data_IF_617695974485
#
_entry.id   IF_617695974485
#
_cell.length_a   1.000
_cell.length_b   1.000
_cell.length_c   1.000
_cell.angle_alpha   90.00
_cell.angle_beta   90.00
_cell.angle_gamma   90.00
#
_symmetry.space_group_name_H-M   'P 1'
#
loop_
_entity.id
_entity.type
_entity.pdbx_description
1 polymer ?
#
# COMPACT_ATOMS: atom_id res chain seq x y z
N UNK A 1 57.29 35.55 -68.69
CA UNK A 1 56.00 34.74 -69.19
C UNK A 1 55.52 34.15 -67.83
N UNK A 2 54.56 34.26 -66.90
CA UNK A 2 54.17 33.72 -66.26
C UNK A 2 53.46 33.18 -65.43
N UNK A 3 53.85 31.67 -65.02
CA UNK A 3 53.21 30.85 -64.10
C UNK A 3 52.25 31.35 -62.71
N UNK A 4 51.21 31.88 -62.89
CA UNK A 4 50.40 31.90 -61.55
C UNK A 4 50.40 30.31 -61.04
N UNK A 5 50.41 29.78 -60.12
CA UNK A 5 50.44 28.95 -59.04
C UNK A 5 49.18 29.36 -57.92
N UNK A 6 48.35 28.69 -58.05
CA UNK A 6 46.84 28.77 -57.20
C UNK A 6 47.05 27.82 -55.69
N UNK A 7 46.77 28.51 -55.14
CA UNK A 7 47.46 27.91 -53.34
C UNK A 7 45.74 27.35 -53.13
N UNK A 8 45.37 25.98 -53.13
CA UNK A 8 43.68 25.54 -52.21
C UNK A 8 43.93 25.09 -50.96
N UNK A 9 43.57 26.59 -50.07
CA UNK A 9 43.71 25.69 -49.01
C UNK A 9 42.53 24.71 -48.66
N UNK A 10 42.80 23.73 -48.12
CA UNK A 10 41.67 22.67 -47.63
C UNK A 10 41.40 23.14 -46.08
N UNK A 11 39.68 23.22 -46.05
CA UNK A 11 39.62 23.40 -44.86
C UNK A 11 38.97 22.34 -43.97
N UNK A 12 39.96 21.47 -42.89
CA UNK A 12 39.21 20.31 -42.50
C UNK A 12 38.06 20.76 -41.29
N UNK A 13 37.47 20.28 -41.59
CA UNK A 13 35.82 20.76 -40.37
C UNK A 13 36.15 19.45 -39.48
N UNK A 14 36.51 19.03 -38.53
CA UNK A 14 36.59 18.59 -37.36
C UNK A 14 35.86 18.19 -36.70
N UNK A 15 34.46 17.39 -37.23
CA UNK A 15 32.85 16.86 -36.41
C UNK A 15 33.10 16.54 -35.18
N UNK A 16 33.50 17.44 -34.56
CA UNK A 16 33.50 16.68 -32.49
C UNK A 16 31.66 15.53 -32.19
N UNK A 17 32.49 14.52 -32.54
CA UNK A 17 31.04 13.75 -32.05
C UNK A 17 31.17 14.09 -30.58
N UNK A 18 29.90 14.78 -29.98
CA UNK A 18 29.24 14.86 -28.58
C UNK A 18 29.20 13.06 -28.14
N UNK A 19 29.97 12.57 -27.43
CA UNK A 19 29.52 11.23 -26.39
C UNK A 19 28.74 11.96 -25.16
N UNK A 20 27.14 11.65 -25.35
CA UNK A 20 26.77 11.74 -24.63
C UNK A 20 26.74 10.83 -23.84
N UNK A 21 27.53 10.46 -22.35
CA UNK A 21 27.78 9.51 -21.48
C UNK A 21 26.99 9.74 -21.16
N UNK A 22 26.15 8.16 -21.24
CA UNK A 22 24.75 7.50 -19.89
C UNK A 22 25.40 7.48 -19.03
N UNK A 23 24.89 8.38 -18.20
CA UNK A 23 24.95 8.54 -16.48
C UNK A 23 24.41 6.93 -16.45
N UNK A 24 25.69 6.63 -15.23
CA UNK A 24 25.25 5.11 -14.55
C UNK A 24 23.95 5.53 -14.28
N UNK A 25 23.18 4.49 -14.28
CA UNK A 25 21.68 4.14 -14.37
C UNK A 25 21.74 4.30 -12.25
N UNK A 26 20.99 5.43 -12.09
CA UNK A 26 21.58 5.66 -10.64
C UNK A 26 20.02 4.36 -9.92
N UNK A 27 20.49 4.21 -9.09
CA UNK A 27 18.90 2.86 -8.04
C UNK A 27 17.60 3.60 -8.60
N UNK A 28 16.89 3.33 -8.76
CA UNK A 28 15.47 3.61 -10.10
C UNK A 28 14.38 3.27 -8.51
N UNK A 29 13.61 4.30 -8.35
CA UNK A 29 12.62 3.55 -7.81
C UNK A 29 11.48 3.93 -8.37
N UNK A 30 10.34 2.64 -8.49
CA UNK A 30 9.24 2.53 -9.42
C UNK A 30 7.95 2.95 -8.50
N UNK A 31 6.95 2.99 -9.10
CA UNK A 31 5.58 3.65 -8.70
C UNK A 31 4.53 2.49 -9.13
N UNK A 32 3.84 1.68 -8.77
CA UNK A 32 2.46 0.72 -9.51
C UNK A 32 1.28 1.15 -8.69
N UNK A 33 0.67 1.68 -9.97
CA UNK A 33 -0.86 2.32 -9.69
C UNK A 33 -1.92 0.98 -9.96
N UNK A 34 -2.56 0.28 -9.17
CA UNK A 34 -4.11 -0.20 -9.53
C UNK A 34 -5.13 0.11 -9.81
N UNK A 35 -5.42 0.46 -11.51
CA UNK A 35 -6.84 0.65 -11.70
C UNK A 35 -8.27 -0.15 -11.94
N UNK A 36 -8.75 -0.13 -11.13
CA UNK A 36 -9.84 -1.20 -11.01
C UNK A 36 -11.00 -0.77 -11.81
N UNK A 37 -11.20 -0.01 -12.05
CA UNK A 37 -12.40 0.29 -13.61
C UNK A 37 -11.50 -0.11 -14.54
N UNK A 38 -10.73 0.28 -15.29
CA UNK A 38 -9.65 0.23 -16.38
C UNK A 38 -8.96 -1.60 -15.90
N UNK A 39 -9.09 -2.22 -15.30
CA UNK A 39 -8.53 -3.46 -15.03
C UNK A 39 -7.20 -3.80 -15.66
N UNK A 40 -6.24 -2.50 -15.10
CA UNK A 40 -4.75 -2.49 -15.37
C UNK A 40 -4.14 -1.94 -14.39
N UNK A 41 -2.51 -2.03 -14.13
CA UNK A 41 -1.37 -1.33 -13.56
C UNK A 41 -1.13 -0.40 -14.25
N UNK A 42 -0.59 0.99 -13.75
CA UNK A 42 0.23 1.79 -14.57
C UNK A 42 1.19 2.12 -14.01
N UNK A 43 1.96 2.42 -14.32
CA UNK A 43 3.89 2.29 -13.70
C UNK A 43 4.54 4.00 -14.05
N UNK A 44 5.22 4.38 -13.31
CA UNK A 44 6.10 5.43 -12.99
C UNK A 44 7.31 5.19 -12.89
N UNK A 45 8.29 5.73 -13.25
CA UNK A 45 9.57 5.91 -12.77
C UNK A 45 9.43 7.70 -11.87
N UNK A 46 9.81 6.64 -10.32
CA UNK A 46 9.75 7.89 -9.44
C UNK A 46 11.24 8.94 -9.39
N UNK A 47 11.24 10.08 -9.65
CA UNK A 47 12.70 11.00 -10.01
C UNK A 47 12.95 11.33 -8.27
N UNK A 48 14.51 11.40 -8.46
CA UNK A 48 15.19 11.97 -7.46
C UNK A 48 14.40 13.72 -6.81
N UNK A 49 13.57 14.47 -7.80
CA UNK A 49 13.08 15.44 -7.09
C UNK A 49 11.69 15.50 -6.82
N UNK A 50 11.31 14.07 -6.94
CA UNK A 50 9.79 13.57 -6.56
C UNK A 50 8.70 13.44 -7.81
N UNK A 51 9.39 14.23 -9.04
CA UNK A 51 8.41 13.93 -10.44
C UNK A 51 7.96 12.28 -10.97
N UNK A 52 7.53 11.91 -11.31
CA UNK A 52 6.92 11.34 -11.94
C UNK A 52 6.64 10.40 -13.31
N UNK A 53 7.47 10.02 -14.08
CA UNK A 53 7.35 9.87 -15.54
C UNK A 53 6.56 8.61 -15.87
N UNK A 54 5.48 8.98 -16.19
CA UNK A 54 4.90 7.61 -16.92
C UNK A 54 5.56 6.51 -17.95
N UNK A 55 5.21 5.33 -16.92
CA UNK A 55 5.72 4.07 -17.99
C UNK A 55 4.61 3.41 -18.38
N UNK A 56 5.09 2.03 -18.71
CA UNK A 56 3.44 1.34 -19.72
C UNK A 56 2.40 1.45 -18.60
N UNK A 57 1.39 0.79 -19.07
CA UNK A 57 -0.02 0.30 -18.59
C UNK A 57 0.07 -1.55 -18.59
N UNK A 58 0.26 -2.15 -17.77
CA UNK A 58 -0.26 -3.50 -17.98
C UNK A 58 -1.12 -3.99 -17.59
N UNK A 59 -1.73 -5.07 -18.09
CA UNK A 59 -3.02 -5.70 -17.66
C UNK A 59 -3.11 -6.57 -16.82
N UNK A 60 -4.04 -6.47 -16.51
CA UNK A 60 -4.41 -7.48 -14.98
C UNK A 60 -5.88 -7.82 -15.52
N UNK A 61 -6.78 -7.74 -14.70
CA UNK A 61 -8.28 -7.94 -14.60
C UNK A 61 -9.42 -6.89 -14.42
N UNK A 62 -10.62 -6.79 -14.47
CA UNK A 62 -11.53 -6.19 -13.54
C UNK A 62 -11.36 -6.02 -12.13
N UNK A 63 -11.43 -4.99 -11.32
CA UNK A 63 -11.12 -4.34 -10.04
C UNK A 63 -10.00 -5.42 -9.51
N UNK A 64 -9.16 -5.23 -10.58
CA UNK A 64 -7.98 -5.27 -9.58
C UNK A 64 -7.92 -4.10 -8.60
N UNK A 65 -7.16 -4.75 -7.17
CA UNK A 65 -7.27 -3.90 -6.59
C UNK A 65 -6.03 -3.90 -5.62
N UNK A 66 -5.70 -4.72 -4.28
CA UNK A 66 -4.56 -4.71 -3.54
C UNK A 66 -3.51 -5.56 -4.15
N UNK A 67 -2.73 -4.70 -4.20
CA UNK A 67 -0.99 -4.98 -4.76
C UNK A 67 -0.22 -5.38 -3.47
N UNK A 68 1.14 -6.34 -3.46
CA UNK A 68 2.21 -6.50 -2.82
C UNK A 68 3.34 -6.67 -3.75
N UNK A 69 4.38 -5.99 -3.18
CA UNK A 69 5.92 -6.60 -3.42
C UNK A 69 6.58 -8.08 -2.65
N UNK A 70 6.79 -8.47 -3.89
CA UNK A 70 7.82 -9.44 -2.76
C UNK A 70 8.59 -8.91 -1.76
N UNK A 71 9.67 -9.43 -0.55
CA UNK A 71 10.38 -8.76 -0.29
C UNK A 71 11.85 -9.06 -0.80
N UNK A 72 12.27 -10.00 -1.95
CA UNK A 72 13.19 -9.78 -2.55
C UNK A 72 12.98 -8.61 -3.75
N UNK A 73 11.99 -8.06 -3.81
CA UNK A 73 11.42 -6.88 -5.20
C UNK A 73 11.83 -7.48 -6.77
N UNK A 74 11.61 -8.86 -6.62
CA UNK A 74 11.26 -9.59 -7.99
C UNK A 74 9.83 -9.35 -8.44
N UNK A 75 9.20 -9.47 -7.63
CA UNK A 75 7.90 -10.16 -8.36
C UNK A 75 6.50 -8.97 -7.58
N UNK A 76 5.52 -8.32 -7.97
CA UNK A 76 4.71 -7.96 -7.58
C UNK A 76 3.04 -8.82 -7.83
N UNK A 77 2.56 -9.22 -6.86
CA UNK A 77 1.21 -9.74 -6.46
C UNK A 77 0.04 -8.70 -6.68
N UNK A 78 -0.88 -8.94 -7.59
CA UNK A 78 -2.24 -7.98 -7.88
C UNK A 78 -3.29 -8.79 -7.92
N UNK A 79 -4.29 -8.84 -6.93
CA UNK A 79 -5.80 -9.45 -6.89
C UNK A 79 -6.64 -8.49 -7.13
N UNK A 80 -7.35 -9.52 -8.25
CA UNK A 80 -8.61 -9.20 -8.81
C UNK A 80 -9.76 -9.77 -8.00
N UNK A 81 -10.93 -8.53 -7.76
CA UNK A 81 -12.22 -8.50 -6.59
C UNK A 81 -13.62 -9.06 -7.61
N UNK A 82 -13.12 -9.33 -9.09
CA UNK A 82 -14.33 -9.86 -9.72
C UNK A 82 -14.27 -11.62 -10.21
N UNK A 83 -15.21 -12.27 -9.60
CA UNK A 83 -15.03 -13.80 -10.13
C UNK A 83 -14.39 -14.09 -12.07
N UNK A 84 -13.90 -15.09 -12.00
CA UNK A 84 -12.93 -15.75 -10.83
C UNK A 84 -12.42 -14.89 -10.00
N UNK A 85 -12.08 -15.06 -8.17
CA UNK A 85 -10.96 -14.63 -7.58
C UNK A 85 -9.84 -14.89 -8.08
N UNK A 86 -8.88 -14.26 -8.54
CA UNK A 86 -7.23 -14.14 -8.79
C UNK A 86 -6.23 -13.23 -8.47
N UNK A 87 -5.27 -14.33 -8.25
CA UNK A 87 -4.32 -13.20 -7.78
C UNK A 87 -3.24 -13.17 -9.56
N UNK A 88 -2.91 -12.28 -9.72
CA UNK A 88 -1.52 -11.98 -10.52
C UNK A 88 -0.46 -12.07 -10.56
N UNK A 89 0.85 -12.45 -11.04
CA UNK A 89 1.90 -12.57 -10.69
C UNK A 89 2.55 -11.75 -11.86
N UNK A 90 3.30 -10.32 -11.59
CA UNK A 90 3.82 -9.99 -12.79
C UNK A 90 5.77 -10.47 -12.00
N UNK A 91 6.58 -10.41 -12.78
CA UNK A 91 8.31 -10.32 -12.85
C UNK A 91 8.70 -8.77 -13.04
N UNK A 92 9.14 -8.00 -12.10
CA UNK A 92 9.98 -6.91 -12.28
C UNK A 92 10.84 -6.81 -12.79
N UNK A 93 11.08 -6.01 -13.63
CA UNK A 93 12.80 -6.01 -14.23
C UNK A 93 13.17 -4.55 -13.21
N UNK A 94 14.45 -4.82 -12.58
CA UNK A 94 15.16 -4.15 -11.54
C UNK A 94 15.99 -2.67 -11.73
N UNK A 95 15.91 -2.74 -13.61
CA UNK A 95 16.69 -1.99 -14.27
C UNK A 95 15.56 -0.25 -15.05
N UNK A 96 13.87 -1.06 -14.95
CA UNK A 96 13.21 -0.17 -16.06
C UNK A 96 11.67 -0.34 -15.22
N UNK A 97 11.69 -1.21 -13.82
CA UNK A 97 10.47 -1.11 -13.38
C UNK A 97 9.53 -2.18 -14.17
N UNK A 98 9.40 -2.49 -15.36
CA UNK A 98 8.60 -2.82 -16.21
C UNK A 98 8.14 -4.25 -15.56
N UNK A 99 6.78 -4.15 -15.62
CA UNK A 99 6.11 -5.58 -15.36
C UNK A 99 5.74 -6.62 -16.23
N UNK A 100 6.35 -7.82 -16.35
CA UNK A 100 5.95 -8.63 -17.23
C UNK A 100 5.14 -9.96 -16.59
N UNK A 101 3.87 -10.23 -17.32
CA UNK A 101 2.84 -11.01 -16.57
C UNK A 101 3.61 -12.65 -16.51
N UNK A 102 3.57 -12.94 -15.62
CA UNK A 102 3.82 -14.35 -15.26
C UNK A 102 3.28 -15.48 -15.18
N UNK A 103 2.22 -15.70 -13.98
CA UNK A 103 1.22 -16.23 -13.77
C UNK A 103 -0.30 -15.44 -13.10
N UNK A 104 -1.24 -16.69 -12.83
CA UNK A 104 -2.18 -16.30 -12.41
C UNK A 104 -2.64 -17.45 -11.67
N UNK A 105 -3.51 -17.22 -10.65
CA UNK A 105 -3.47 -18.52 -9.53
C UNK A 105 -5.03 -18.18 -8.93
N UNK A 106 -5.76 -19.42 -8.75
CA UNK A 106 -7.32 -18.94 -7.99
C UNK A 106 -6.88 -18.46 -6.43
N UNK A 107 -7.85 -17.64 -6.00
CA UNK A 107 -7.92 -17.19 -4.68
C UNK A 107 -9.37 -18.15 -4.00
N UNK A 108 -9.07 -17.90 -2.67
CA UNK A 108 -9.96 -18.74 -2.44
C UNK A 108 -11.70 -18.04 -1.97
N UNK A 109 -10.81 -16.51 -2.03
CA UNK A 109 -12.10 -15.37 -1.85
C UNK A 109 -11.81 -14.16 -2.43
N UNK A 110 -12.63 -13.16 -2.54
CA UNK A 110 -12.68 -11.62 -2.79
C UNK A 110 -11.48 -11.14 -1.53
N UNK A 111 -10.59 -10.71 -1.85
CA UNK A 111 -9.65 -10.45 -0.76
C UNK A 111 -9.59 -8.38 -1.07
N UNK A 112 -9.77 -7.78 -0.37
CA UNK A 112 -9.59 -6.22 -0.24
C UNK A 112 -8.20 -6.03 0.13
N UNK A 113 -7.47 -7.33 0.43
CA UNK A 113 -6.22 -7.04 1.15
C UNK A 113 -5.88 -8.05 1.07
N UNK A 114 -4.11 -8.56 0.70
CA UNK A 114 -3.29 -9.40 0.16
C UNK A 114 -1.83 -8.94 0.82
N UNK A 115 -0.87 -9.80 1.12
CA UNK A 115 0.25 -9.64 1.75
C UNK A 115 1.14 -10.48 1.58
N UNK A 116 2.63 -10.62 1.67
CA UNK A 116 3.45 -11.91 1.79
C UNK A 116 3.82 -11.49 3.49
N UNK A 117 4.11 -12.72 3.71
CA UNK A 117 5.50 -13.20 4.67
C UNK A 117 6.76 -12.23 4.63
N UNK A 118 7.65 -12.35 5.72
CA UNK A 118 8.87 -11.46 5.88
C UNK A 118 9.65 -12.44 4.68
N UNK A 119 9.28 -13.53 4.51
CA UNK A 119 10.50 -14.58 3.09
C UNK A 119 9.39 -14.75 1.74
N UNK A 120 8.42 -14.01 1.90
CA UNK A 120 8.01 -13.97 0.51
C UNK A 120 7.52 -14.88 0.14
N UNK A 121 7.38 -16.39 0.81
CA UNK A 121 7.09 -17.94 0.51
C UNK A 121 5.52 -18.11 1.01
N UNK A 122 4.80 -16.91 1.94
CA UNK A 122 3.51 -17.23 1.68
C UNK A 122 2.74 -16.37 1.70
N UNK A 123 1.45 -16.35 0.68
CA UNK A 123 0.49 -15.23 0.41
C UNK A 123 -0.90 -15.42 1.40
N UNK A 124 -1.16 -13.86 2.11
CA UNK A 124 -1.81 -13.62 2.93
C UNK A 124 -2.95 -13.31 3.00
N UNK A 125 -4.31 -13.89 2.69
CA UNK A 125 -5.38 -12.72 2.00
C UNK A 125 -6.50 -12.53 3.10
N UNK A 126 -7.13 -11.40 2.96
CA UNK A 126 -7.99 -11.44 4.31
C UNK A 126 -9.25 -10.57 3.54
N UNK A 127 -10.61 -11.73 3.43
CA UNK A 127 -12.05 -11.52 2.65
C UNK A 127 -12.95 -10.70 3.28
N UNK A 128 -13.37 -9.56 3.22
CA UNK A 128 -14.61 -8.63 3.52
C UNK A 128 -15.45 -8.90 3.50
N UNK A 129 -15.97 -9.60 1.93
CA UNK A 129 -17.23 -10.45 2.30
C UNK A 129 -17.45 -11.92 2.62
N UNK A 130 -16.27 -12.72 2.47
CA UNK A 130 -16.49 -14.01 2.87
C UNK A 130 -16.12 -14.11 4.61
N UNK A 131 -15.73 -13.01 5.45
CA UNK A 131 -15.08 -13.36 6.65
C UNK A 131 -14.46 -14.26 7.25
N UNK A 132 -13.20 -14.55 5.99
CA UNK A 132 -11.70 -15.48 5.91
C UNK A 132 -10.69 -15.26 6.09
N UNK A 133 -9.73 -15.53 6.37
CA UNK A 133 -8.35 -15.23 6.06
C UNK A 133 -7.96 -16.60 5.19
N UNK A 134 -7.13 -16.56 4.44
CA UNK A 134 -6.70 -17.54 3.73
C UNK A 134 -4.62 -17.35 3.22
N UNK A 135 -4.05 -18.68 3.52
CA UNK A 135 -2.93 -18.78 3.09
C UNK A 135 -2.56 -19.67 1.87
N UNK A 136 -1.86 -18.77 1.21
CA UNK A 136 -1.27 -20.01 -0.24
C UNK A 136 0.48 -19.69 -0.27
N UNK A 137 0.85 -20.58 -0.36
CA UNK A 137 2.30 -21.18 -0.70
C UNK A 137 2.76 -20.62 -1.85
N UNK A 138 3.80 -19.62 -1.62
CA UNK A 138 4.76 -19.14 -3.06
C UNK A 138 5.72 -19.99 -2.79
N UNK A 139 6.12 -20.17 -4.27
CA UNK A 139 7.43 -20.39 -4.94
C UNK A 139 8.46 -19.91 -5.19
N UNK A 140 9.69 -20.31 -5.31
CA UNK A 140 10.83 -19.72 -5.49
C UNK A 140 10.63 -18.69 -6.78
N UNK A 141 9.91 -19.44 -8.12
CA UNK A 141 9.77 -18.61 -9.41
C UNK A 141 8.96 -17.41 -9.01
N UNK A 142 8.13 -17.45 -7.70
CA UNK A 142 7.26 -16.28 -7.39
C UNK A 142 5.76 -16.54 -7.94
N UNK A 143 5.44 -18.33 -8.47
CA UNK A 143 3.87 -18.82 -8.55
C UNK A 143 3.72 -19.02 -7.11
N UNK A 144 2.10 -18.51 -7.13
CA UNK A 144 1.19 -18.70 -6.40
C UNK A 144 0.88 -20.44 -6.15
N UNK A 145 0.58 -21.15 -5.03
CA UNK A 145 -0.31 -22.50 -5.63
C UNK A 145 -1.59 -22.05 -5.85
N UNK A 146 -2.39 -23.09 -5.98
CA UNK A 146 -3.83 -23.08 -6.60
C UNK A 146 -4.45 -23.37 -5.02
N UNK A 147 -3.80 -24.42 -4.55
CA UNK A 147 -4.57 -24.46 -3.10
C UNK A 147 -4.36 -23.95 -1.95
N UNK A 148 -5.22 -23.42 -1.17
CA UNK A 148 -4.44 -22.48 0.16
C UNK A 148 -4.14 -23.58 1.26
N UNK A 149 -2.95 -23.75 1.74
CA UNK A 149 -2.91 -24.30 2.88
C UNK A 149 -3.81 -24.11 3.81
N UNK A 150 -4.44 -22.97 3.99
CA UNK A 150 -5.58 -23.02 5.33
C UNK A 150 -6.65 -21.59 4.78
N UNK A 151 -7.99 -21.84 5.50
CA UNK A 151 -8.75 -21.16 5.13
C UNK A 151 -9.56 -21.06 6.42
N UNK A 152 -9.33 -19.93 6.93
CA UNK A 152 -9.54 -19.65 8.49
C UNK A 152 -11.11 -18.85 8.64
N UNK A 153 -12.41 -19.21 8.72
CA UNK A 153 -12.87 -18.28 9.19
C UNK A 153 -12.49 -17.36 10.56
N UNK A 154 -12.83 -16.11 10.61
CA UNK A 154 -12.59 -15.24 11.35
C UNK A 154 -13.60 -13.91 11.54
N UNK A 155 -13.77 -13.28 12.56
CA UNK A 155 -14.58 -11.88 12.28
C UNK A 155 -15.56 -11.58 11.42
N UNK A 156 -16.44 -10.56 11.42
CA UNK A 156 -17.26 -10.24 10.29
C UNK A 156 -16.37 -9.06 9.42
N UNK A 157 -15.96 -8.89 8.34
CA UNK A 157 -15.54 -8.13 7.39
C UNK A 157 -14.24 -7.97 8.21
N UNK A 158 -12.89 -8.84 7.66
CA UNK A 158 -12.32 -9.14 7.73
C UNK A 158 -11.51 -8.24 6.75
N UNK A 159 -10.51 -7.12 7.05
CA UNK A 159 -10.08 -6.30 6.41
C UNK A 159 -8.57 -6.02 5.88
N UNK A 160 -7.90 -6.57 6.56
CA UNK A 160 -6.47 -6.63 6.36
C UNK A 160 -5.73 -8.13 7.23
N UNK A 161 -5.03 -8.23 6.86
CA UNK A 161 -3.81 -9.36 7.42
C UNK A 161 -2.42 -9.09 6.91
N UNK A 162 -1.66 -8.92 8.21
CA UNK A 162 -0.40 -9.20 7.79
C UNK A 162 0.74 -9.41 9.33
N UNK A 163 1.61 -10.10 8.72
CA UNK A 163 2.84 -11.11 9.64
C UNK A 163 3.37 -9.53 10.27
N UNK A 164 3.79 -9.80 11.76
CA UNK A 164 4.95 -9.20 12.42
C UNK A 164 6.30 -8.70 11.87
N UNK A 165 6.95 -7.85 12.38
CA UNK A 165 8.30 -7.74 11.53
C UNK A 165 9.41 -9.01 12.39
N UNK A 166 8.84 -9.71 13.00
CA UNK A 166 9.38 -10.97 13.78
C UNK A 166 9.30 -11.63 12.57
N UNK A 167 8.09 -11.85 11.95
CA UNK A 167 7.37 -13.21 11.09
C UNK A 167 6.84 -14.24 12.39
N UNK A 168 6.61 -13.83 13.06
CA UNK A 168 6.27 -14.96 13.87
C UNK A 168 4.57 -14.80 14.70
N UNK A 169 3.75 -14.02 13.98
CA UNK A 169 2.90 -13.28 14.40
C UNK A 169 1.99 -13.10 13.47
N UNK A 170 0.60 -12.48 13.29
CA UNK A 170 -0.01 -12.68 12.65
C UNK A 170 -1.42 -11.63 13.24
N UNK A 171 -1.67 -10.73 12.44
CA UNK A 171 -2.97 -10.25 13.03
C UNK A 171 -4.34 -9.54 11.89
N UNK A 172 -5.30 -9.83 12.47
CA UNK A 172 -6.36 -9.08 11.46
C UNK A 172 -7.66 -9.00 11.65
N UNK A 173 -7.26 -7.29 11.73
CA UNK A 173 -8.58 -6.70 11.35
C UNK A 173 -9.89 -6.81 11.39
N UNK A 174 -11.21 -6.94 11.94
CA UNK A 174 -12.34 -7.26 11.71
C UNK A 174 -13.48 -5.94 11.71
N UNK A 175 -13.66 -5.20 11.20
CA UNK A 175 -14.16 -4.05 10.89
C UNK A 175 -15.47 -4.05 11.38
N UNK A 176 -16.20 -5.25 10.95
CA UNK A 176 -18.13 -5.55 11.60
C UNK A 176 -18.08 -6.17 13.15
N UNK A 177 -16.79 -6.07 13.87
CA UNK A 177 -16.57 -7.01 14.91
C UNK A 177 -16.00 -5.83 15.94
N UNK A 178 -15.16 -4.78 15.92
CA UNK A 178 -14.66 -4.38 16.43
C UNK A 178 -13.22 -4.91 17.20
N UNK A 179 -12.82 -6.00 16.43
CA UNK A 179 -11.54 -6.67 16.86
C UNK A 179 -10.77 -6.98 16.21
N UNK A 180 -9.39 -7.14 16.67
CA UNK A 180 -8.18 -7.51 15.66
C UNK A 180 -7.36 -8.85 16.41
N UNK A 181 -8.18 -10.05 15.69
CA UNK A 181 -7.32 -11.50 15.88
C UNK A 181 -6.00 -11.60 15.83
N UNK A 182 -5.29 -12.63 16.71
CA UNK A 182 -4.17 -12.27 17.17
C UNK A 182 -3.87 -14.02 16.80
N UNK A 183 -2.87 -14.34 15.38
CA UNK A 183 -2.06 -15.68 15.69
C UNK A 183 -0.74 -15.82 15.58
N UNK A 184 -0.34 -16.62 15.91
CA UNK A 184 1.05 -17.42 16.07
C UNK A 184 1.11 -17.79 14.57
N UNK A 185 2.16 -17.38 14.16
CA UNK A 185 2.29 -18.01 12.50
C UNK A 185 3.97 -18.84 12.54
N UNK A 186 3.84 -20.12 11.95
CA UNK A 186 5.26 -20.94 11.74
C UNK A 186 5.46 -20.01 10.51
N UNK A 187 6.69 -19.25 10.04
CA UNK A 187 7.48 -19.13 9.00
C UNK A 187 8.20 -20.42 8.18
N UNK A 188 7.78 -21.44 8.39
CA UNK A 188 8.26 -22.52 8.39
C UNK A 188 7.28 -23.24 6.98
N UNK A 189 6.52 -23.44 7.73
CA UNK A 189 5.10 -24.35 7.22
C UNK A 189 3.98 -23.19 6.52
N UNK A 190 3.77 -22.07 7.22
CA UNK A 190 2.57 -21.13 6.63
C UNK A 190 1.78 -21.30 7.25
N UNK A 191 1.91 -22.42 8.48
CA UNK A 191 0.39 -22.22 9.26
C UNK A 191 0.02 -20.93 10.41
N UNK A 192 -1.05 -20.82 10.37
CA UNK A 192 -1.67 -20.06 11.57
C UNK A 192 -2.01 -20.78 12.19
N UNK A 193 -1.92 -20.36 13.94
CA UNK A 193 -2.90 -21.14 15.28
C UNK A 193 -3.42 -19.37 16.04
N UNK A 194 -4.04 -19.89 16.36
CA UNK A 194 -5.04 -18.99 17.08
C UNK A 194 -4.21 -18.79 18.43
N UNK A 195 -4.01 -17.50 19.14
CA UNK A 195 -3.94 -16.71 20.58
C UNK A 195 -4.06 -17.28 21.48
N UNK A 196 -3.99 -17.01 22.40
CA UNK A 196 -5.10 -16.73 23.62
C UNK A 196 -4.16 -16.17 24.29
N UNK A 197 -5.37 -14.71 24.67
CA UNK A 197 -6.41 -14.84 23.84
C UNK A 197 -6.15 -14.68 22.54
N UNK A 198 -7.75 -14.98 21.79
CA UNK A 198 -7.75 -15.17 20.03
C UNK A 198 -7.96 -13.76 19.60
N UNK A 199 -8.43 -12.64 20.45
CA UNK A 199 -8.36 -11.78 19.87
C UNK A 199 -8.19 -10.34 21.35
N UNK A 200 -7.84 -9.16 20.48
CA UNK A 200 -8.07 -7.89 21.42
C UNK A 200 -9.20 -7.39 20.81
N UNK A 201 -9.80 -6.68 21.64
CA UNK A 201 -10.99 -5.87 21.67
C UNK A 201 -10.43 -4.28 21.44
N UNK A 202 -11.49 -3.33 20.73
CA UNK A 202 -11.39 -2.00 20.24
C UNK A 202 -12.76 -1.84 20.79
N UNK A 203 -13.13 -0.56 21.06
CA UNK A 203 -14.27 0.05 21.37
C UNK A 203 -14.71 0.03 20.42
N UNK A 204 -16.50 -0.30 20.71
CA UNK A 204 -17.15 -0.58 20.03
C UNK A 204 -17.54 1.00 18.69
N UNK A 205 -17.82 0.40 17.43
CA UNK A 205 -18.04 1.30 16.67
C UNK A 205 -16.59 1.63 15.57
N UNK A 206 -15.88 1.22 16.50
CA UNK A 206 -14.40 1.55 15.57
C UNK A 206 -13.68 1.04 13.78
N UNK A 207 -14.40 0.28 13.95
CA UNK A 207 -14.40 -0.46 12.61
C UNK A 207 -12.69 -0.56 12.22
N UNK A 208 -12.21 -1.70 12.70
CA UNK A 208 -10.39 -1.84 12.87
C UNK A 208 -10.21 -2.51 11.15
N UNK A 209 -9.30 -1.32 10.26
CA UNK A 209 -9.42 -1.83 9.09
C UNK A 209 -7.78 -2.05 8.43
N UNK A 210 -7.04 -1.21 8.29
CA UNK A 210 -5.13 -1.71 7.96
C UNK A 210 -5.06 -1.40 9.45
N UNK A 211 -3.08 -1.80 9.35
CA UNK A 211 -2.45 -1.70 10.45
C UNK A 211 -1.00 -0.97 9.94
N UNK A 212 -0.18 -0.93 11.00
CA UNK A 212 1.39 -0.87 10.14
C UNK A 212 1.67 -1.20 11.63
N UNK A 213 3.27 -1.77 11.44
CA UNK A 213 4.07 -1.73 13.15
C UNK A 213 5.13 -1.43 12.54
N UNK A 214 5.65 -0.92 13.96
CA UNK A 214 7.11 -0.01 14.24
C UNK A 214 8.11 -1.05 13.52
N UNK A 215 8.93 -0.38 13.14
CA UNK A 215 10.46 -1.28 12.16
C UNK A 215 10.76 -1.78 13.44
N UNK A 216 10.75 -1.74 14.73
CA UNK A 216 11.29 -2.58 16.29
C UNK A 216 10.44 -3.88 16.81
N UNK A 217 9.34 -3.87 16.13
CA UNK A 217 7.91 -4.60 16.36
C UNK A 217 7.46 -4.29 17.72
N UNK A 218 7.70 -3.05 18.58
CA UNK A 218 7.53 -2.64 19.79
C UNK A 218 5.97 -2.20 19.65
N UNK A 219 5.28 -1.47 18.72
CA UNK A 219 4.16 -1.16 18.50
C UNK A 219 3.43 -1.71 16.72
N UNK A 220 2.15 -2.12 17.18
CA UNK A 220 1.19 -1.90 15.88
C UNK A 220 0.02 -0.75 16.02
N UNK A 221 -0.18 0.46 15.41
CA UNK A 221 -0.97 1.27 14.62
C UNK A 221 -1.68 0.63 13.81
N UNK A 222 -3.28 0.46 14.53
CA UNK A 222 -4.39 -0.03 13.82
C UNK A 222 -5.34 1.20 13.69
N UNK A 223 -5.70 1.18 12.03
CA UNK A 223 -6.64 2.58 11.38
C UNK A 223 -8.26 2.23 12.19
N UNK A 224 -8.82 2.72 12.29
CA UNK A 224 -10.52 2.64 12.41
C UNK A 224 -10.77 3.52 10.89
N UNK A 225 -11.67 2.61 10.49
CA UNK A 225 -12.33 3.07 9.14
C UNK A 225 -13.32 3.95 9.39
N UNK A 226 -14.38 4.23 10.42
CA UNK A 226 -15.53 4.42 10.95
C UNK A 226 -15.34 5.78 11.96
N UNK A 227 -13.88 6.08 12.55
CA UNK A 227 -14.22 7.43 13.37
C UNK A 227 -12.36 8.11 12.89
N UNK A 228 -11.86 7.42 11.43
CA UNK A 228 -10.63 8.25 11.06
C UNK A 228 -9.31 8.29 12.20
N UNK A 229 -9.52 7.47 13.24
CA UNK A 229 -8.68 7.19 14.85
C UNK A 229 -7.69 6.54 14.49
N UNK A 230 -6.43 6.41 15.06
CA UNK A 230 -5.38 5.06 15.26
C UNK A 230 -5.04 4.86 16.14
N UNK A 231 -5.69 3.76 16.54
CA UNK A 231 -5.38 3.12 18.44
C UNK A 231 -4.04 2.53 18.23
N UNK A 232 -2.74 2.52 18.68
CA UNK A 232 -1.87 2.21 19.42
C UNK A 232 -1.92 0.85 20.67
N UNK A 233 -1.48 0.32 19.90
CA UNK A 233 -1.14 -1.07 20.55
C UNK A 233 0.64 -1.73 20.98
N UNK A 234 0.67 -1.87 22.31
CA UNK A 234 2.10 -2.53 22.66
C UNK A 234 1.95 -3.82 22.25
N UNK A 235 2.74 -4.76 21.30
CA UNK A 235 2.99 -5.88 20.89
C UNK A 235 3.78 -6.80 22.18
N UNK A 236 3.64 -7.41 22.42
CA UNK A 236 4.55 -8.23 23.23
C UNK A 236 5.26 -9.27 22.20
N UNK A 237 6.54 -9.10 22.04
CA UNK A 237 7.53 -9.89 21.03
C UNK A 237 7.39 -11.40 21.38
N UNK A 238 7.25 -11.47 22.43
CA UNK A 238 6.94 -13.42 23.12
C UNK A 238 6.23 -13.81 22.91
N UNK A 239 4.71 -13.05 22.96
CA UNK A 239 3.22 -14.11 22.97
C UNK A 239 2.68 -13.42 21.59
N UNK A 240 3.25 -12.02 21.47
CA UNK A 240 2.10 -11.57 20.24
C UNK A 240 0.89 -11.20 20.00
N UNK A 241 0.80 -10.69 21.56
CA UNK A 241 -0.44 -10.02 22.55
C UNK A 241 -0.01 -8.53 22.17
N UNK A 242 -1.20 -8.62 22.34
CA UNK A 242 -1.65 -6.87 21.89
C UNK A 242 -2.15 -6.34 23.29
N UNK A 243 -1.89 -5.04 23.35
CA UNK A 243 -2.44 -4.04 24.81
C UNK A 243 -2.51 -2.67 24.22
N UNK A 244 -3.42 -2.11 24.42
CA UNK A 244 -4.13 -1.09 23.76
C UNK A 244 -3.55 0.07 24.43
N UNK A 245 -2.95 1.23 24.02
CA UNK A 245 -2.42 1.92 24.64
C UNK A 245 -2.87 3.54 25.10
N UNK A 246 -3.82 3.45 23.60
CA UNK A 246 -4.20 4.80 23.66
C UNK A 246 -4.75 5.10 22.07
N UNK A 247 -5.58 5.98 21.94
CA UNK A 247 -6.02 5.77 20.34
C UNK A 247 -5.82 7.87 20.38
N UNK A 248 -5.44 8.19 18.86
CA UNK A 248 -5.58 9.42 17.69
C UNK A 248 -6.62 9.59 17.34
N UNK A 249 -7.37 10.57 16.99
CA UNK A 249 -7.75 11.51 15.81
C UNK A 249 -6.80 11.78 14.50
N UNK A 250 -6.91 11.48 12.98
CA UNK A 250 -6.16 11.69 11.97
C UNK A 250 -6.99 13.02 11.78
N UNK A 251 -8.36 13.35 12.46
CA UNK A 251 -9.16 14.35 11.56
C UNK A 251 -9.27 15.74 12.64
N UNK A 252 -9.13 16.84 11.93
CA UNK A 252 -8.96 18.22 12.43
C UNK A 252 -10.72 18.11 13.76
N UNK A 253 -9.71 19.38 14.27
CA UNK A 253 -10.74 19.17 15.82
C UNK A 253 -12.20 19.88 15.09
N UNK A 254 -12.04 20.59 14.08
CA UNK A 254 -13.03 21.22 13.55
C UNK A 254 -14.13 20.62 12.29
N UNK A 255 -13.71 19.16 12.09
CA UNK A 255 -14.00 18.58 11.12
C UNK A 255 -15.73 18.31 11.29
N UNK A 256 -16.69 18.18 10.06
CA UNK A 256 -18.17 18.23 10.11
C UNK A 256 -18.55 16.72 9.61
N UNK A 257 -17.65 15.90 9.67
CA UNK A 257 -17.58 14.00 9.60
C UNK A 257 -18.12 13.68 10.76
N UNK A 258 -19.28 12.69 10.81
CA UNK A 258 -19.67 11.83 11.86
C UNK A 258 -19.19 10.96 11.96
N UNK A 259 -19.08 9.76 12.69
CA UNK A 259 -18.34 8.65 12.97
C UNK A 259 -19.49 7.65 11.65
N UNK A 260 -19.03 7.11 11.00
CA UNK A 260 -18.94 5.66 9.84
C UNK A 260 -19.55 5.08 10.43
N UNK A 261 -20.37 3.94 8.85
CA UNK A 261 -20.87 3.01 9.69
C UNK A 261 -20.28 1.90 8.60
N UNK A 262 -20.29 0.30 8.99
CA UNK A 262 -20.14 -0.65 8.26
C UNK A 262 -20.97 -0.61 6.77
N UNK A 263 -19.57 -0.34 5.22
CA UNK A 263 -20.65 -0.17 4.44
C UNK A 263 -21.05 -1.56 3.03
N UNK A 264 -22.40 -1.89 3.04
CA UNK A 264 -22.36 -2.99 2.82
C UNK A 264 -21.69 -3.72 1.66
N UNK A 265 -20.68 -4.81 2.04
CA UNK A 265 -20.33 -5.85 0.46
C UNK A 265 -20.95 -5.23 -0.95
N UNK A 266 -20.68 -5.04 -1.52
CA UNK A 266 -21.50 -4.76 -3.13
C UNK A 266 -21.96 -6.51 -3.74
N UNK A 267 -23.71 -5.66 -3.47
CA UNK A 267 -24.42 -6.89 -4.13
C UNK A 267 -25.53 -7.35 -3.05
N UNK A 268 -24.92 -7.35 -1.39
CA UNK A 268 -26.17 -7.40 -0.05
C UNK A 268 -27.15 -6.80 -0.38
N UNK A 269 -28.58 -7.15 -0.66
CA UNK A 269 -29.67 -6.62 -0.14
C UNK A 269 -30.26 -6.31 0.82
N UNK A 270 -30.31 -5.42 1.22
CA UNK A 270 -30.79 -5.33 2.76
C UNK A 270 -31.60 -3.82 3.31
N UNK A 271 -30.21 -2.72 3.26
CA UNK A 271 -30.19 -1.65 3.94
C UNK A 271 -31.30 -0.92 3.53
N UNK A 272 -31.94 0.10 4.18
CA UNK A 272 -32.37 0.97 3.68
C UNK A 272 -31.24 1.86 2.86
N UNK A 273 -31.26 2.76 1.93
CA UNK A 273 -30.04 4.01 1.79
C UNK A 273 -29.87 4.89 2.57
N UNK A 274 -28.89 4.72 3.20
CA UNK A 274 -28.05 6.01 4.37
C UNK A 274 -27.57 7.37 3.63
N UNK A 275 -27.82 7.84 4.52
CA UNK A 275 -26.78 9.28 3.33
C UNK A 275 -25.78 9.04 4.16
N UNK A 276 -24.49 9.07 3.54
CA UNK A 276 -23.19 8.63 3.71
C UNK A 276 -22.62 9.94 3.41
N UNK A 277 -22.61 11.13 3.07
CA UNK A 277 -21.90 12.07 2.60
C UNK A 277 -20.72 12.71 3.93
N UNK A 278 -21.31 12.65 4.71
CA UNK A 278 -20.73 13.15 6.13
C UNK A 278 -20.17 11.89 6.98
N UNK A 279 -20.17 10.56 6.60
CA UNK A 279 -19.65 9.57 7.10
C UNK A 279 -17.99 9.91 6.96
N UNK A 280 -17.42 9.62 8.11
CA UNK A 280 -15.87 8.94 8.62
C UNK A 280 -15.96 8.03 7.30
N UNK A 281 -14.79 8.08 6.65
CA UNK A 281 -14.62 6.99 6.08
C UNK A 281 -13.08 6.85 5.68
N UNK A 282 -12.16 6.41 6.90
CA UNK A 282 -11.12 6.42 6.51
C UNK A 282 -10.19 4.91 5.41
N UNK A 283 -9.42 4.58 5.53
CA UNK A 283 -8.70 3.66 4.04
C UNK A 283 -7.36 3.26 4.50
N UNK A 284 -6.42 3.85 4.30
CA UNK A 284 -5.17 3.47 4.28
C UNK A 284 -4.34 4.13 5.52
N UNK A 285 -3.20 3.49 5.92
CA UNK A 285 -2.06 3.75 6.83
C UNK A 285 -0.74 3.73 6.71
N UNK A 286 0.52 4.09 7.02
CA UNK A 286 1.66 3.69 6.29
C UNK A 286 2.20 4.79 7.30
N UNK A 287 3.70 4.42 8.34
CA UNK A 287 4.98 4.76 8.82
C UNK A 287 5.80 4.76 8.21
N UNK A 288 6.08 6.25 8.16
CA UNK A 288 8.03 6.17 7.61
C UNK A 288 8.73 5.67 8.12
N UNK A 289 9.43 5.03 7.36
CA UNK A 289 10.86 4.19 7.33
C UNK A 289 11.59 4.45 8.76
N UNK A 290 11.50 5.41 9.25
CA UNK A 290 12.04 6.54 10.48
C UNK A 290 11.40 5.84 11.27
N UNK A 291 10.07 5.39 11.15
CA UNK A 291 9.14 5.17 12.44
C UNK A 291 8.87 6.91 12.72
N UNK A 292 8.84 7.57 12.94
CA UNK A 292 8.75 9.22 12.96
C UNK A 292 7.68 10.02 12.60
N UNK A 293 6.85 9.41 11.80
CA UNK A 293 5.71 9.87 11.00
C UNK A 293 4.57 8.54 10.52
N UNK A 294 3.35 9.30 11.18
CA UNK A 294 2.26 7.91 10.42
C UNK A 294 1.52 9.14 9.98
N UNK A 295 1.27 8.31 8.62
CA UNK A 295 -0.32 9.18 7.63
C UNK A 295 -1.71 8.29 7.64
N UNK A 296 -2.66 8.78 7.37
CA UNK A 296 -4.10 8.01 7.45
C UNK A 296 -4.50 8.44 6.14
N UNK A 297 -5.03 7.94 5.14
CA UNK A 297 -6.20 8.38 4.13
C UNK A 297 -7.61 8.47 4.66
N UNK A 298 -8.32 9.62 4.16
CA UNK A 298 -9.99 9.52 4.47
C UNK A 298 -10.46 10.30 3.58
N UNK A 299 -11.23 9.26 3.32
CA UNK A 299 -12.02 9.30 1.47
C UNK A 299 -13.06 10.56 2.03
N UNK A 300 -13.52 10.43 2.66
CA UNK A 300 -15.23 11.48 2.22
C UNK A 300 -14.61 12.91 2.33
N UNK A 301 -13.23 13.29 3.22
CA UNK A 301 -12.74 14.89 3.05
C UNK A 301 -11.98 14.84 1.94
N UNK A 302 -11.37 13.89 1.55
CA UNK A 302 -10.37 13.94 0.27
C UNK A 302 -9.19 14.67 0.67
N UNK A 303 -8.56 14.09 2.33
CA UNK A 303 -7.34 14.38 2.72
C UNK A 303 -6.60 13.29 3.03
N UNK A 304 -5.20 13.32 3.67
CA UNK A 304 -4.21 13.11 4.19
C UNK A 304 -3.91 13.40 5.72
N UNK A 305 -4.44 12.73 6.69
CA UNK A 305 -3.97 12.88 7.63
C UNK A 305 -2.81 12.81 8.79
N UNK A 306 -2.13 13.89 9.22
CA UNK A 306 -0.52 13.22 9.70
C UNK A 306 -0.54 13.18 11.17
N UNK A 307 0.36 12.25 11.49
CA UNK A 307 1.08 12.25 12.80
C UNK A 307 2.23 12.38 13.50
N UNK A 308 2.80 12.95 13.87
CA UNK A 308 4.26 12.56 14.22
C UNK A 308 4.26 11.45 15.58
N UNK A 309 4.83 10.36 15.73
CA UNK A 309 5.43 8.69 16.74
C UNK A 309 6.29 9.23 17.49
N UNK A 310 6.06 9.32 19.31
CA UNK A 310 6.77 9.29 20.06
C UNK A 310 7.72 7.55 19.90
N UNK A 311 9.15 7.42 19.36
CA UNK A 311 8.91 6.03 19.18
C UNK A 311 9.40 5.33 20.25
N UNK A 312 9.54 6.14 21.63
CA UNK A 312 10.01 5.36 22.93
C UNK A 312 8.51 4.83 23.57
N UNK A 313 7.03 5.79 23.47
CA UNK A 313 5.96 5.15 23.29
C UNK A 313 4.59 4.81 22.81
N UNK A 314 4.78 5.22 21.25
CA UNK A 314 3.95 4.78 20.61
C UNK A 314 3.10 5.75 20.92
N UNK A 315 3.13 6.75 21.03
CA UNK A 315 2.15 7.82 21.21
C UNK A 315 1.98 8.98 20.26
N UNK A 316 0.79 9.32 19.49
CA UNK A 316 0.61 9.86 18.34
C UNK A 316 0.44 11.38 18.52
N UNK A 317 0.85 11.95 18.18
CA UNK A 317 0.16 13.26 17.83
C UNK A 317 -0.08 14.00 16.78
N UNK A 318 -1.60 14.50 16.38
CA UNK A 318 -1.45 14.61 15.00
C UNK A 318 -1.02 15.82 15.03
N UNK A 319 -0.68 15.51 13.43
CA UNK A 319 -0.11 17.03 12.93
C UNK A 319 -0.80 18.23 12.01
N UNK A 320 -1.33 17.60 11.06
CA UNK A 320 -1.87 18.02 10.10
C UNK A 320 -3.06 17.38 9.30
N UNK A 321 -4.15 18.08 8.47
CA UNK A 321 -4.93 17.37 7.45
C UNK A 321 -4.34 17.71 5.74
N UNK A 322 -3.83 17.29 5.18
CA UNK A 322 -3.63 17.36 3.67
C UNK A 322 -4.40 17.16 3.10
N UNK A 323 -5.01 18.31 2.06
CA UNK A 323 -6.12 17.95 1.29
C UNK A 323 -5.69 17.35 -0.15
N UNK A 324 -6.21 16.48 -1.12
CA UNK A 324 -5.25 15.60 -1.57
C UNK A 324 -6.49 15.22 -3.18
N UNK A 325 -6.04 13.75 -3.90
CA UNK A 325 -6.71 13.35 -4.65
C UNK A 325 -8.22 12.79 -4.28
N UNK A 326 -9.23 12.88 -4.93
CA UNK A 326 -10.41 12.66 -4.60
C UNK A 326 -11.00 11.37 -4.24
N UNK A 327 -11.55 10.72 -2.67
CA UNK A 327 -11.63 9.89 -2.33
C UNK A 327 -10.07 8.81 -2.43
N UNK A 328 -9.52 9.30 -1.54
CA UNK A 328 -8.01 8.58 -1.76
C UNK A 328 -8.17 7.55 -1.00
N UNK A 329 -8.02 5.70 -1.76
CA UNK A 329 -8.68 4.94 -0.97
C UNK A 329 -6.93 4.28 -0.52
N UNK A 330 -5.36 4.60 -1.33
CA UNK A 330 -4.14 3.92 -1.67
C UNK A 330 -3.00 4.67 -1.61
N UNK A 331 -2.43 5.01 -0.67
CA UNK A 331 -0.59 5.41 -0.44
C UNK A 331 0.26 4.93 -0.42
N UNK A 332 1.15 5.39 -0.99
CA UNK A 332 2.29 4.82 -0.53
C UNK A 332 3.47 5.68 -0.15
N UNK A 333 4.38 5.48 0.39
CA UNK A 333 5.72 6.44 1.06
C UNK A 333 6.55 5.49 0.56
N UNK A 334 7.62 6.11 -0.31
CA UNK A 334 9.22 5.44 -0.90
C UNK A 334 9.73 5.17 0.35
N UNK A 335 10.78 3.63 -0.27
CA UNK A 335 11.73 3.13 0.49
C UNK A 335 12.83 4.28 1.39
N UNK A 336 12.96 5.37 0.67
CA UNK A 336 13.50 6.42 1.93
C UNK A 336 13.03 7.25 2.64
N UNK A 337 11.37 7.35 2.71
CA UNK A 337 10.54 8.14 3.54
C UNK A 337 10.52 9.68 2.88
N UNK A 338 11.11 10.14 1.87
CA UNK A 338 10.86 11.78 1.22
C UNK A 338 9.95 11.87 0.48
N UNK A 339 8.99 10.75 -0.03
CA UNK A 339 8.10 11.29 -0.86
C UNK A 339 6.89 10.29 -0.66
N UNK A 340 5.91 10.58 -0.33
CA UNK A 340 4.34 10.26 -0.80
C UNK A 340 3.62 10.21 -2.32
N UNK A 341 2.97 9.05 -2.51
CA UNK A 341 2.38 8.95 -3.75
C UNK A 341 0.92 8.63 -3.63
N UNK A 342 0.39 9.40 -3.88
CA UNK A 342 -1.51 9.39 -3.47
C UNK A 342 -2.08 8.93 -4.57
N UNK A 343 -2.75 7.90 -4.44
CA UNK A 343 -4.44 7.70 -5.22
C UNK A 343 -5.45 7.77 -5.05
N UNK A 344 -6.93 8.39 -5.66
CA UNK A 344 -7.90 8.62 -5.40
C UNK A 344 -8.45 7.78 -6.28
N UNK A 345 -9.74 7.14 -5.58
CA UNK A 345 -10.35 6.10 -6.69
C UNK A 345 -11.93 7.03 -7.41
N UNK A 346 -11.49 7.79 -7.17
CA UNK A 346 -12.34 9.18 -8.39
C UNK A 346 -11.57 10.25 -8.38
N UNK A 347 -10.43 9.82 -8.60
CA UNK A 347 -9.42 11.26 -9.47
C UNK A 347 -9.14 10.39 -11.04
N UNK A 348 -8.84 11.26 -11.78
CA UNK A 348 -7.77 10.45 -13.17
C UNK A 348 -6.91 11.27 -12.93
N UNK A 349 -6.31 11.22 -11.89
CA UNK A 349 -4.56 11.61 -11.40
C UNK A 349 -4.18 11.08 -9.89
N UNK A 350 -3.11 11.02 -10.29
CA UNK A 350 -2.26 10.65 -8.40
C UNK A 350 -1.29 11.82 -8.23
N UNK A 351 -1.19 12.37 -7.05
CA UNK A 351 -0.38 13.41 -6.59
C UNK A 351 0.90 12.55 -6.19
N UNK A 352 2.12 13.79 -5.82
CA UNK A 352 3.35 13.19 -5.05
C UNK A 352 3.52 14.39 -4.03
N UNK A 353 3.86 13.79 -3.23
CA UNK A 353 4.16 15.19 -1.84
C UNK A 353 5.63 14.42 -1.11
N UNK A 354 6.18 15.24 -1.25
CA UNK A 354 7.34 15.73 -0.16
C UNK A 354 7.41 15.66 1.01
N UNK A 355 7.71 14.64 2.22
CA UNK A 355 7.47 14.48 3.43
C UNK A 355 8.67 15.11 4.28
N UNK A 356 8.34 16.35 4.69
CA UNK A 356 9.33 16.98 5.42
C UNK A 356 10.21 16.22 6.49
N UNK A 357 11.48 16.18 6.90
CA UNK A 357 12.00 15.27 7.63
C UNK A 357 12.20 15.70 9.01
N UNK A 358 11.77 17.06 9.21
CA UNK A 358 12.06 17.51 10.40
C UNK A 358 10.41 18.01 11.25
N UNK A 359 9.08 17.67 10.68
CA UNK A 359 8.36 18.01 11.02
C UNK A 359 7.33 16.97 10.81
N UNK A 360 7.46 16.31 9.41
CA UNK A 360 6.39 15.21 8.73
C UNK A 360 5.30 16.24 8.15
N UNK A 361 5.12 17.78 7.19
CA UNK A 361 4.52 18.34 6.65
C UNK A 361 4.43 17.77 4.97
N UNK A 362 3.37 17.24 4.66
CA UNK A 362 3.27 17.16 3.41
C UNK A 362 3.58 18.40 2.46
N UNK A 363 4.74 18.34 1.44
CA UNK A 363 4.43 19.39 0.70
C UNK A 363 4.30 18.94 -0.55
N UNK A 364 2.90 19.41 -1.55
CA UNK A 364 3.00 18.91 -2.74
C UNK A 364 4.05 19.23 -3.77
N UNK A 365 4.15 17.97 -4.40
CA UNK A 365 5.47 18.09 -5.88
C UNK A 365 5.10 18.14 -7.13
N UNK A 366 4.27 17.22 -7.35
CA UNK A 366 3.49 16.97 -8.83
C UNK A 366 2.72 16.15 -9.27
N UNK A 367 2.06 15.91 -9.67
CA UNK A 367 0.66 15.38 -10.16
C UNK A 367 0.90 15.02 -11.58
N UNK A 368 0.12 13.86 -11.88
CA UNK A 368 0.12 12.88 -13.16
C UNK A 368 -0.57 12.27 -13.29
N UNK A 369 -1.45 12.53 -14.90
CA UNK A 369 -2.23 11.28 -15.07
C UNK A 369 -2.26 9.64 -14.87
N UNK A 370 -3.64 8.92 -14.31
CA UNK A 370 -3.50 7.74 -14.06
C UNK A 370 -4.82 6.81 -14.58
N UNK A 371 -4.84 5.88 -14.77
CA UNK A 371 -6.46 4.78 -15.30
C UNK A 371 -7.48 5.05 -14.02
N UNK A 372 -8.88 4.87 -14.83
CA UNK A 372 -9.86 5.15 -13.85
C UNK A 372 -9.72 4.16 -12.77
N UNK A 373 -10.34 4.47 -11.30
CA UNK A 373 -10.80 3.61 -10.14
C UNK A 373 -9.42 3.31 -9.53
N UNK A 374 -8.07 4.17 -9.85
CA UNK A 374 -6.70 4.16 -9.03
C UNK A 374 -7.29 4.26 -7.62
N UNK A 375 -6.78 2.82 -7.11
CA UNK A 375 -6.78 2.79 -5.61
C UNK A 375 -5.73 1.89 -4.70
N UNK A 376 -4.78 1.50 -5.09
CA UNK A 376 -3.68 0.92 -4.23
C UNK A 376 -2.04 1.51 -5.44
N UNK A 377 -0.90 1.96 -4.18
CA UNK A 377 -0.06 2.11 -4.34
C UNK A 377 0.81 1.11 -4.03
N UNK A 378 2.27 1.07 -5.00
CA UNK A 378 2.89 0.11 -4.29
C UNK A 378 4.46 0.96 -5.03
N UNK A 379 5.39 1.41 -3.91
CA UNK A 379 6.83 1.82 -4.37
C UNK A 379 7.96 1.35 -3.88
N UNK A 380 8.63 0.62 -4.55
CA UNK A 380 9.96 0.07 -4.75
C UNK A 380 11.62 0.78 -5.21
N UNK A 381 12.17 -0.11 -4.54
CA UNK A 381 13.33 1.20 -4.95
C UNK A 381 14.46 -0.27 -4.85
N UNK A 382 15.34 -0.02 -6.30
CA UNK A 382 16.47 -0.84 -6.42
C UNK A 382 18.06 -0.09 -6.30
N UNK A 383 18.72 -0.81 -5.01
CA UNK A 383 19.93 0.68 -4.81
C UNK A 383 21.08 -0.05 -5.48
#
# INVERSE_FOLDING_TARGET
>A
MNAFASLIRGITIAVAASMIGAAPAGAGAFVYVSNAEDGDISTYTLQGDGSLLPGARVKAAAVVMPMVVSPDQRFLYAASRSKPFLVHVYAINPATGALTPLASSPLAESFPYISLDKTGRFLLGASYGGHVISVNAVGSDGRVAPEPLQVIPVGRNAHSIRVDEGNRFAYVPTLGNDQIFQFSFDAKTGRLASNTPAVSLMKAGTGPRHFVTSSDNRYLFALSELLGTVTTFALDGKTGLLTELGSASGLPADTRLGPGGPRGAVGVAGAAPRNTDNDIWAADIHLTPNGRFLYISERTSSSIGGFSVDTASGKLTYLSSTATERQPRGFAIDPRGRYMVVSGEKSDTISVYAIDQADGALKYVSKVPVGKGANWVEIVSFD
#
